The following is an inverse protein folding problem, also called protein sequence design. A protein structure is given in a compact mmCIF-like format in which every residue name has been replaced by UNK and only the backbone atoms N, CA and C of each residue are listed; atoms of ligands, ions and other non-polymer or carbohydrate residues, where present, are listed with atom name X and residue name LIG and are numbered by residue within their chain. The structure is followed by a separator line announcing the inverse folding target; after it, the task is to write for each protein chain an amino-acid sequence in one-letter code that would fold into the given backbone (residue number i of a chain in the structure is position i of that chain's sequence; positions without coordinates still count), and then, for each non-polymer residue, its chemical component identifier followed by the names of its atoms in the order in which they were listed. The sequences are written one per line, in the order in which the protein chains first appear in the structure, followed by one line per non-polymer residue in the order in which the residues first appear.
data_IF_028390773235
#
_entry.id   IF_028390773235
#
_cell.length_a   1.000
_cell.length_b   1.000
_cell.length_c   1.000
_cell.angle_alpha   90.00
_cell.angle_beta   90.00
_cell.angle_gamma   90.00
#
_symmetry.space_group_name_H-M   'P 1'
#
loop_
_entity.id
_entity.type
_entity.pdbx_description
1 polymer ?
#
# COMPACT_ATOMS: atom_id res chain seq x y z
N UNK A 1 -17.12 -6.47 58.48
CA UNK A 1 -18.00 -6.55 57.42
C UNK A 1 -17.34 -6.60 55.56
N UNK A 2 -17.34 -8.03 55.59
CA UNK A 2 -16.97 -8.03 54.44
C UNK A 2 -17.19 -8.45 53.04
N UNK A 3 -16.96 -7.83 52.35
CA UNK A 3 -17.49 -7.44 50.91
C UNK A 3 -16.66 -8.32 50.07
N UNK A 4 -17.65 -9.39 49.76
CA UNK A 4 -16.90 -10.43 48.86
C UNK A 4 -17.22 -9.96 47.59
N UNK A 5 -15.65 -9.50 46.54
CA UNK A 5 -16.34 -9.08 45.70
C UNK A 5 -16.23 -9.83 44.28
N UNK A 6 -16.66 -10.62 43.49
CA UNK A 6 -16.94 -11.68 43.02
C UNK A 6 -16.42 -11.29 41.67
N UNK A 7 -15.48 -11.41 41.32
CA UNK A 7 -14.91 -11.58 39.84
C UNK A 7 -15.39 -12.23 38.78
N UNK A 8 -16.28 -11.47 37.98
CA UNK A 8 -16.83 -11.92 36.53
C UNK A 8 -15.86 -12.20 35.87
N UNK A 9 -15.39 -12.97 35.41
CA UNK A 9 -14.42 -13.80 34.71
C UNK A 9 -15.09 -13.93 32.99
N UNK A 10 -15.48 -12.50 32.19
CA UNK A 10 -16.36 -13.29 31.28
C UNK A 10 -14.95 -13.97 30.14
N UNK A 11 -15.15 -14.97 29.45
CA UNK A 11 -14.68 -15.48 28.69
C UNK A 11 -15.21 -14.60 27.36
N UNK A 12 -13.80 -13.75 26.90
CA UNK A 12 -13.93 -13.57 25.51
C UNK A 12 -13.49 -14.94 24.53
N UNK A 13 -14.47 -14.99 24.28
CA UNK A 13 -15.05 -16.21 22.85
C UNK A 13 -13.91 -15.30 21.79
N UNK A 14 -12.57 -16.23 21.49
CA UNK A 14 -11.47 -15.92 20.45
C UNK A 14 -12.34 -16.10 19.30
N UNK A 15 -12.97 -15.85 18.56
CA UNK A 15 -13.56 -15.28 17.35
C UNK A 15 -12.66 -15.63 16.33
N UNK A 16 -12.65 -17.20 15.91
CA UNK A 16 -11.85 -17.48 14.72
C UNK A 16 -11.55 -16.10 13.67
N UNK A 17 -10.51 -16.30 12.92
CA UNK A 17 -10.58 -15.89 11.22
C UNK A 17 -11.99 -15.45 10.63
N UNK A 18 -12.55 -14.80 10.01
CA UNK A 18 -13.73 -14.71 9.46
C UNK A 18 -12.96 -15.34 7.31
N UNK A 19 -14.88 -16.01 7.12
CA UNK A 19 -14.46 -16.46 5.72
C UNK A 19 -14.41 -15.12 4.86
N UNK A 20 -13.54 -14.92 4.42
CA UNK A 20 -13.26 -13.66 3.49
C UNK A 20 -14.26 -14.16 2.04
N UNK A 21 -14.30 -14.95 1.89
CA UNK A 21 -15.55 -15.61 0.40
C UNK A 21 -16.55 -14.84 0.88
N UNK A 22 -17.27 -15.29 2.01
CA UNK A 22 -18.64 -14.82 2.44
C UNK A 22 -18.60 -13.97 3.55
N UNK A 23 -18.19 -12.90 4.01
CA UNK A 23 -18.23 -12.05 5.42
C UNK A 23 -20.13 -11.85 5.81
N UNK A 24 -20.44 -12.17 7.04
CA UNK A 24 -21.88 -11.98 7.67
C UNK A 24 -22.15 -11.03 8.01
N UNK A 25 -21.24 -10.18 8.46
CA UNK A 25 -21.20 -8.94 9.51
C UNK A 25 -20.35 -8.17 9.50
N UNK A 26 -20.36 -6.62 9.82
CA UNK A 26 -19.58 -5.56 8.93
C UNK A 26 -18.57 -5.86 9.93
N UNK A 27 -18.04 -6.61 10.89
CA UNK A 27 -16.81 -6.45 11.62
C UNK A 27 -15.63 -7.58 10.81
N UNK A 28 -16.18 -8.48 10.44
CA UNK A 28 -15.51 -9.62 9.22
C UNK A 28 -15.41 -8.75 7.64
N UNK A 29 -16.53 -7.95 7.59
CA UNK A 29 -16.23 -7.00 6.00
C UNK A 29 -15.24 -6.16 6.22
N UNK A 30 -14.79 -5.81 7.59
CA UNK A 30 -13.59 -4.56 7.85
C UNK A 30 -12.34 -5.36 7.94
N UNK A 31 -12.46 -7.05 8.70
CA UNK A 31 -11.22 -7.30 8.66
C UNK A 31 -11.03 -8.16 7.37
N UNK A 32 -12.21 -8.59 6.90
CA UNK A 32 -11.60 -8.81 5.18
C UNK A 32 -11.08 -8.19 4.38
N UNK A 33 -11.42 -6.57 4.34
CA UNK A 33 -11.08 -5.67 3.23
C UNK A 33 -9.58 -4.77 3.78
N UNK A 34 -8.72 -4.76 5.05
CA UNK A 34 -7.32 -4.83 5.79
C UNK A 34 -6.61 -6.12 5.52
N UNK A 35 -7.33 -7.46 5.27
CA UNK A 35 -6.48 -8.04 4.41
C UNK A 35 -6.03 -8.42 3.41
N UNK A 36 -7.40 -7.65 2.69
CA UNK A 36 -6.80 -7.23 1.07
C UNK A 36 -6.10 -6.20 1.10
N UNK A 37 -6.05 -5.00 1.26
CA UNK A 37 -5.13 -4.36 1.56
C UNK A 37 -3.43 -4.66 2.05
N UNK A 38 -3.33 -5.60 3.19
CA UNK A 38 -2.25 -5.95 3.78
C UNK A 38 -1.31 -6.95 2.02
N UNK A 39 -2.04 -7.78 1.55
CA UNK A 39 -1.68 -8.26 0.48
C UNK A 39 -1.67 -7.54 -0.98
N UNK A 40 -2.63 -6.55 -0.82
CA UNK A 40 -2.07 -5.50 -2.10
C UNK A 40 -0.35 -4.63 -1.74
N UNK A 41 -0.09 -4.37 -0.11
CA UNK A 41 0.61 -3.92 0.40
C UNK A 41 1.96 -4.92 0.21
N UNK A 42 2.07 -5.95 0.32
CA UNK A 42 2.91 -7.12 0.56
C UNK A 42 3.26 -7.19 -1.08
N UNK A 43 2.53 -7.27 -1.82
CA UNK A 43 2.81 -6.98 -3.53
C UNK A 43 3.60 -6.06 -3.83
N UNK A 44 3.56 -4.43 -3.23
CA UNK A 44 4.24 -3.52 -3.76
C UNK A 44 5.23 -3.52 -3.22
N UNK A 45 5.52 -3.94 -1.75
CA UNK A 45 6.78 -4.05 -1.45
C UNK A 45 7.64 -5.15 -1.84
N UNK A 46 7.09 -6.34 -2.04
CA UNK A 46 7.83 -7.54 -2.71
C UNK A 46 8.99 -7.21 -4.03
N UNK A 47 8.03 -6.17 -5.20
CA UNK A 47 8.50 -5.53 -5.94
C UNK A 47 8.96 -4.81 -5.93
N UNK A 48 9.24 -3.93 -4.74
CA UNK A 48 10.01 -2.47 -4.84
C UNK A 48 11.86 -2.90 -4.98
N UNK A 49 12.53 -3.34 -4.66
CA UNK A 49 13.95 -3.75 -4.59
C UNK A 49 14.27 -4.39 -5.75
N UNK A 50 13.26 -4.47 -6.79
CA UNK A 50 13.50 -4.50 -8.30
C UNK A 50 13.24 -3.38 -8.81
N UNK A 51 12.37 -2.81 -8.67
CA UNK A 51 12.25 -1.48 -8.71
C UNK A 51 13.80 -0.81 -9.03
N UNK A 52 13.94 -0.65 -7.61
CA UNK A 52 15.14 -0.18 -7.41
C UNK A 52 16.26 -0.24 -7.71
N UNK A 53 16.55 -1.50 -8.03
CA UNK A 53 17.95 -1.86 -8.95
C UNK A 53 17.77 -1.65 -10.17
N UNK A 54 16.34 -1.63 -10.86
CA UNK A 54 16.49 -0.94 -11.92
C UNK A 54 17.13 0.80 -12.29
N UNK A 55 16.47 1.36 -11.15
CA UNK A 55 16.62 3.11 -10.91
C UNK A 55 17.67 3.22 -11.13
N UNK A 56 18.95 2.56 -9.87
CA UNK A 56 20.16 2.89 -9.66
C UNK A 56 21.00 2.64 -10.82
N UNK A 57 20.28 1.36 -11.36
CA UNK A 57 21.64 1.23 -12.63
C UNK A 57 21.26 2.62 -13.66
N UNK A 58 20.16 2.59 -13.74
CA UNK A 58 19.91 3.91 -14.69
C UNK A 58 20.58 5.30 -14.38
N UNK A 59 20.83 5.15 -12.92
CA UNK A 59 21.85 6.44 -12.58
C UNK A 59 22.98 6.43 -13.21
N UNK A 60 23.55 4.96 -13.86
CA UNK A 60 25.10 4.90 -14.20
C UNK A 60 25.16 5.68 -15.41
N UNK A 61 24.02 5.70 -15.93
CA UNK A 61 23.90 6.46 -17.75
C UNK A 61 24.02 8.29 -16.74
N UNK A 62 25.19 8.91 -16.54
CA UNK A 62 25.33 10.08 -16.37
C UNK A 62 24.98 11.05 -17.07
N UNK A 63 23.84 12.12 -17.04
CA UNK A 63 23.66 13.21 -17.68
C UNK A 63 23.87 14.12 -16.89
N UNK A 64 24.94 14.89 -17.05
CA UNK A 64 25.16 16.32 -16.56
C UNK A 64 24.29 17.61 -16.62
N UNK A 65 23.19 17.18 -15.84
CA UNK A 65 22.62 18.60 -15.31
C UNK A 65 22.42 18.86 -13.72
N UNK A 66 21.21 19.67 -13.50
CA UNK A 66 21.47 19.99 -12.00
C UNK A 66 20.36 19.11 -11.31
N UNK A 67 19.53 18.15 -12.13
CA UNK A 67 18.05 17.33 -11.23
C UNK A 67 18.64 16.21 -10.55
N UNK A 68 17.41 15.10 -9.55
CA UNK A 68 17.69 14.18 -9.12
C UNK A 68 18.03 12.93 -9.96
N UNK A 69 18.83 11.97 -9.89
CA UNK A 69 18.90 10.82 -10.31
C UNK A 69 17.60 10.29 -10.27
N UNK A 70 17.86 9.38 -11.26
CA UNK A 70 16.55 8.24 -11.02
C UNK A 70 15.94 7.40 -9.84
N UNK A 71 17.09 6.77 -8.61
CA UNK A 71 16.75 6.05 -8.02
C UNK A 71 16.15 7.76 -6.89
N UNK A 72 17.04 8.89 -6.77
CA UNK A 72 16.47 9.61 -5.77
C UNK A 72 15.23 10.32 -6.48
N UNK A 73 14.82 10.40 -7.46
CA UNK A 73 13.34 11.00 -8.02
C UNK A 73 12.36 10.12 -7.67
N UNK A 74 12.55 8.56 -7.93
CA UNK A 74 11.41 7.64 -7.64
C UNK A 74 11.75 7.49 -6.17
N UNK A 75 12.43 7.52 -5.60
CA UNK A 75 12.01 7.70 -3.85
C UNK A 75 11.57 8.78 -3.04
N UNK A 76 11.28 9.98 -3.68
CA UNK A 76 10.84 10.81 -3.57
C UNK A 76 9.47 10.89 -3.92
N UNK A 77 9.15 10.44 -5.09
CA UNK A 77 7.85 10.04 -5.98
C UNK A 77 7.04 9.52 -5.11
N UNK A 78 7.74 7.65 -4.51
CA UNK A 78 7.03 7.40 -3.42
C UNK A 78 6.74 7.34 -2.16
N UNK A 79 7.45 8.79 -1.91
CA UNK A 79 7.06 9.11 -0.60
C UNK A 79 6.06 9.98 -0.83
N UNK A 80 5.96 10.50 -1.30
CA UNK A 80 4.66 11.63 -1.91
C UNK A 80 3.01 11.14 -2.43
N UNK A 81 3.52 9.34 -2.68
CA UNK A 81 2.06 8.91 -3.24
C UNK A 81 1.69 8.16 -1.80
N UNK A 82 2.46 7.59 -0.97
CA UNK A 82 2.12 7.29 0.52
C UNK A 82 1.73 8.24 1.09
N UNK A 83 1.89 9.51 1.24
CA UNK A 83 1.16 10.39 1.92
C UNK A 83 0.10 10.99 1.15
N UNK A 84 -0.31 11.31 -0.03
CA UNK A 84 -1.28 10.78 -0.89
C UNK A 84 -2.27 9.94 -0.79
N UNK A 85 -2.11 8.78 -0.61
CA UNK A 85 -2.45 7.56 -0.44
C UNK A 85 -3.29 7.88 1.01
N UNK A 86 -2.61 8.21 1.94
CA UNK A 86 -2.96 7.64 3.30
C UNK A 86 -3.60 8.76 3.52
N UNK A 87 -3.89 10.37 2.87
CA UNK A 87 -4.97 11.48 2.70
C UNK A 87 -5.90 11.24 2.43
N UNK A 88 -5.87 10.53 0.85
CA UNK A 88 -7.18 10.27 0.33
C UNK A 88 -8.07 9.51 0.75
N UNK A 89 -7.12 8.11 1.43
CA UNK A 89 -7.87 7.26 1.71
C UNK A 89 -8.97 7.87 3.28
N UNK A 90 -8.18 8.49 4.08
CA UNK A 90 -9.28 8.78 4.81
C UNK A 90 -10.26 10.12 4.42
N UNK A 91 -9.96 10.35 3.23
CA UNK A 91 -10.66 11.09 2.80
C UNK A 91 -12.31 10.67 2.42
N UNK A 92 -11.84 9.66 1.29
CA UNK A 92 -12.92 8.81 0.87
C UNK A 92 -13.46 7.64 1.92
N UNK A 93 -13.16 7.56 3.19
CA UNK A 93 -13.37 6.68 4.19
C UNK A 93 -14.86 7.67 5.07
N UNK A 94 -14.89 9.20 4.73
CA UNK A 94 -15.44 9.64 5.32
C UNK A 94 -17.17 10.21 5.22
N UNK A 95 -17.53 9.65 3.98
CA UNK A 95 -18.80 8.91 3.61
C UNK A 95 -19.33 8.18 4.74
N UNK A 96 -18.42 7.29 5.30
CA UNK A 96 -19.46 6.87 6.52
C UNK A 96 -18.25 6.89 7.81
N UNK A 97 -17.94 8.19 8.22
CA UNK A 97 -17.50 8.77 9.39
C UNK A 97 -17.62 8.64 10.29
N UNK A 98 -17.20 7.80 11.59
CA UNK A 98 -17.85 7.46 13.14
C UNK A 98 -18.96 6.37 12.88
N UNK A 99 -19.11 5.52 11.23
CA UNK A 99 -19.95 4.14 11.58
C UNK A 99 -19.02 3.08 11.44
N UNK A 100 -19.27 2.18 11.46
CA UNK A 100 -19.21 1.00 11.47
C UNK A 100 -18.29 0.62 9.96
N UNK A 101 -19.12 1.21 8.94
CA UNK A 101 -18.56 1.14 7.67
C UNK A 101 -17.47 2.00 7.27
N UNK A 102 -16.94 3.20 8.07
CA UNK A 102 -14.99 3.53 8.30
C UNK A 102 -14.15 2.95 7.70
N UNK A 103 -14.08 1.79 8.38
CA UNK A 103 -12.57 0.95 8.22
C UNK A 103 -12.78 0.05 6.66
N UNK A 104 -14.23 -0.21 6.55
CA UNK A 104 -14.34 -1.12 5.50
C UNK A 104 -13.81 -0.51 4.36
N UNK A 105 -14.34 1.57 3.97
CA UNK A 105 -14.38 1.78 3.15
C UNK A 105 -12.81 2.92 2.55
N UNK A 106 -12.27 2.91 3.95
CA UNK A 106 -10.94 3.16 3.86
C UNK A 106 -9.32 2.03 3.48
N UNK A 107 -9.65 0.64 3.79
CA UNK A 107 -9.04 -0.16 3.47
C UNK A 107 -9.47 -1.06 2.17
N UNK A 108 -10.58 -0.68 1.42
CA UNK A 108 -10.73 -0.62 0.19
C UNK A 108 -10.21 0.48 -0.81
N UNK A 109 -9.98 1.82 -0.63
CA UNK A 109 -9.03 2.17 -1.04
C UNK A 109 -7.72 2.20 -1.06
N UNK A 110 -7.22 1.67 0.33
CA UNK A 110 -5.64 1.66 0.46
C UNK A 110 -5.59 0.45 -0.78
N UNK A 111 -6.51 -0.66 -1.00
CA UNK A 111 -6.22 -1.65 -1.94
C UNK A 111 -6.49 -1.14 -3.27
N UNK A 112 -7.36 -0.47 -3.93
CA UNK A 112 -7.36 0.23 -4.49
C UNK A 112 -5.78 0.73 -5.41
N UNK A 113 -5.94 1.89 -4.43
CA UNK A 113 -4.23 3.03 -4.94
C UNK A 113 -3.03 2.01 -4.94
N UNK A 114 -2.60 0.75 -3.72
CA UNK A 114 -2.00 0.55 -3.75
C UNK A 114 -1.66 -0.85 -4.91
N UNK A 115 -2.91 -1.47 -5.54
CA UNK A 115 -2.94 -1.91 -6.62
C UNK A 115 -1.88 -1.33 -8.07
N UNK A 116 -3.01 -0.08 -8.37
CA UNK A 116 -2.52 0.73 -9.29
C UNK A 116 -1.29 1.05 -8.87
N UNK A 117 -0.43 1.50 -7.89
CA UNK A 117 0.93 2.09 -8.03
C UNK A 117 1.67 0.76 -8.09
N UNK A 118 1.32 -0.63 -7.52
CA UNK A 118 2.17 -1.42 -7.79
C UNK A 118 2.02 -1.97 -9.79
N UNK A 119 1.21 -1.50 -10.47
CA UNK A 119 1.41 -1.42 -12.19
C UNK A 119 2.13 -0.32 -12.48
N UNK A 120 1.82 0.82 -11.77
CA UNK A 120 2.68 2.11 -12.62
C UNK A 120 4.18 1.80 -11.92
N UNK A 121 4.86 0.74 -11.42
CA UNK A 121 6.05 0.33 -11.13
C UNK A 121 6.45 -0.47 -11.97
N UNK A 122 5.46 -1.09 -12.45
CA UNK A 122 5.72 -2.54 -13.02
C UNK A 122 6.06 -1.88 -14.52
N UNK A 123 4.84 -0.89 -15.02
CA UNK A 123 5.32 -0.10 -15.98
C UNK A 123 6.52 0.51 -16.54
N UNK A 124 6.94 1.17 -15.18
CA UNK A 124 7.71 2.22 -15.38
C UNK A 124 9.23 1.50 -15.49
N UNK A 125 9.11 0.27 -14.86
CA UNK A 125 10.37 -0.87 -14.96
C UNK A 125 10.19 -1.51 -16.39
N UNK A 126 9.16 -2.09 -17.30
CA UNK A 126 9.06 -2.41 -18.50
C UNK A 126 9.68 -1.16 -19.27
N UNK A 127 9.12 -0.45 -19.62
CA UNK A 127 10.01 1.10 -20.05
C UNK A 127 11.60 1.38 -20.08
N UNK A 128 12.27 0.87 -18.67
CA UNK A 128 13.23 1.49 -19.02
C UNK A 128 14.21 -0.45 -18.97
N UNK A 129 13.47 -1.35 -19.08
CA UNK A 129 13.98 -2.18 -19.14
C UNK A 129 14.36 -2.96 -20.89
N UNK A 130 13.30 -2.26 -21.68
CA UNK A 130 13.11 -2.32 -23.09
C UNK A 130 14.30 -1.84 -23.96
N UNK A 131 15.70 -0.88 -23.16
CA UNK A 131 16.86 -0.54 -23.78
C UNK A 131 16.72 0.22 -24.69
N UNK A 132 15.50 1.08 -25.18
CA UNK A 132 15.76 1.98 -26.22
C UNK A 132 16.98 3.20 -26.10
N UNK A 133 18.13 2.55 -26.82
CA UNK A 133 19.27 3.32 -26.61
C UNK A 133 19.12 5.03 -26.76
N UNK A 134 18.88 5.46 -25.79
CA UNK A 134 19.06 7.05 -25.66
C UNK A 134 19.33 7.48 -26.46
N UNK A 135 18.82 8.44 -27.60
CA UNK A 135 19.90 8.95 -28.82
C UNK A 135 20.97 9.81 -28.06
N UNK A 136 22.04 9.99 -28.15
CA UNK A 136 23.22 10.39 -27.98
C UNK A 136 24.25 9.84 -27.50
N UNK A 137 24.61 8.05 -27.30
CA UNK A 137 25.41 7.58 -26.74
C UNK A 137 26.48 7.40 -27.24
N UNK A 138 26.76 7.53 -28.76
CA UNK A 138 27.87 7.22 -29.83
C UNK A 138 28.71 8.55 -29.71
N UNK A 139 29.82 7.76 -29.42
CA UNK A 139 31.18 8.84 -29.63
C UNK A 139 31.47 8.49 -31.51
#
# INVERSE_FOLDING_TARGET
MIILSSLLLTAQAAAGMPDCADPQVQSEMNICAHREWEQADAELNALWPQVRAVMQREDGYAVEDDQPGYWESLLEAQRAWIAYRDAHCRLSSYDARGGTMQPLLHSTCMTVLTERRTEELRELTRNQMSGEAKPGTEN
#
